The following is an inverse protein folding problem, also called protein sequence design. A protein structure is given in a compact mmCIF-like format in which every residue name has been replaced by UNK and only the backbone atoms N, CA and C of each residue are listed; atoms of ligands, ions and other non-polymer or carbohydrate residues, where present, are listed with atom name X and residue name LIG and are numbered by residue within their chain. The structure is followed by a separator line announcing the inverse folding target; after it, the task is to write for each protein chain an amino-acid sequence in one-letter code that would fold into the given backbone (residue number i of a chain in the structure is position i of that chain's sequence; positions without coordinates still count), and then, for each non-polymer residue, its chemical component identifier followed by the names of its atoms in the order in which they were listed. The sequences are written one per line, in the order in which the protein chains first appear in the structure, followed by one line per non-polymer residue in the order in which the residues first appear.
data_IF_497382926752
#
_entry.id   IF_497382926752
#
_cell.length_a   1.000
_cell.length_b   1.000
_cell.length_c   1.000
_cell.angle_alpha   90.00
_cell.angle_beta   90.00
_cell.angle_gamma   90.00
#
_symmetry.space_group_name_H-M   'P 1'
#
loop_
_entity.id
_entity.type
_entity.pdbx_description
1 polymer ?
#
# COMPACT_ATOMS: atom_id res chain seq x y z
N UNK A 1 28.60 -21.96 -6.56
CA UNK A 1 28.38 -21.46 -5.51
C UNK A 1 27.40 -20.46 -5.61
N UNK A 2 26.26 -20.86 -4.81
CA UNK A 2 24.78 -20.03 -4.40
C UNK A 2 24.50 -19.59 -3.18
N UNK A 3 25.13 -18.27 -3.41
CA UNK A 3 24.88 -17.01 -2.18
C UNK A 3 23.46 -17.20 -1.96
N UNK A 4 22.91 -17.64 -1.14
CA UNK A 4 21.79 -17.49 -0.15
C UNK A 4 22.20 -16.27 0.48
N UNK A 5 21.25 -15.00 -0.04
CA UNK A 5 21.67 -13.95 0.37
C UNK A 5 20.76 -14.08 1.81
N UNK A 6 20.89 -13.66 2.94
CA UNK A 6 20.33 -13.88 4.51
C UNK A 6 19.28 -13.07 4.00
N UNK A 7 18.40 -13.08 3.98
CA UNK A 7 17.16 -12.57 4.32
C UNK A 7 17.33 -12.45 5.73
N UNK A 8 17.75 -11.47 6.32
CA UNK A 8 17.80 -10.76 7.83
C UNK A 8 16.37 -10.68 8.06
N UNK A 9 15.65 -11.05 9.47
CA UNK A 9 14.75 -10.61 9.57
C UNK A 9 14.13 -9.39 9.49
N UNK A 10 13.28 -9.39 8.15
CA UNK A 10 12.79 -8.20 7.78
C UNK A 10 11.47 -7.22 8.49
N UNK A 11 11.36 -6.46 8.92
CA UNK A 11 10.62 -5.36 10.14
C UNK A 11 9.41 -5.57 9.10
N UNK A 12 8.09 -5.48 9.55
CA UNK A 12 6.91 -5.74 9.10
C UNK A 12 6.39 -4.81 9.74
N UNK A 13 6.30 -3.36 8.96
CA UNK A 13 5.17 -2.37 9.07
C UNK A 13 4.06 -2.86 8.82
N UNK A 14 2.80 -1.93 9.06
CA UNK A 14 1.26 -1.81 8.79
C UNK A 14 1.07 -0.27 8.91
N UNK A 15 0.52 0.45 7.11
CA UNK A 15 0.26 1.73 8.11
C UNK A 15 -1.65 1.56 7.15
N UNK A 16 -2.36 2.71 7.20
CA UNK A 16 -3.66 2.65 6.87
C UNK A 16 -4.10 4.02 7.08
N UNK A 17 -5.53 4.78 6.49
CA UNK A 17 -6.14 5.99 7.30
C UNK A 17 -7.72 5.17 7.83
N UNK A 18 -8.42 6.05 8.88
CA UNK A 18 -9.22 5.87 9.47
C UNK A 18 -9.77 7.12 9.84
N UNK A 19 -11.17 6.85 9.47
CA UNK A 19 -12.08 8.22 10.38
C UNK A 19 -12.12 7.91 11.71
N UNK A 20 -13.20 8.56 12.93
CA UNK A 20 -13.09 8.54 14.00
C UNK A 20 -14.07 7.51 14.48
N UNK A 21 -14.83 6.80 13.53
CA UNK A 21 -15.47 5.74 13.27
C UNK A 21 -14.63 4.58 12.68
N UNK A 22 -13.63 4.51 12.54
CA UNK A 22 -12.60 3.36 11.96
C UNK A 22 -13.07 2.51 10.99
N UNK A 23 -13.98 3.42 10.15
CA UNK A 23 -14.45 3.14 8.70
C UNK A 23 -13.16 3.41 7.61
N UNK A 24 -12.83 3.12 7.09
CA UNK A 24 -11.39 3.12 5.97
C UNK A 24 -11.49 3.51 4.83
N UNK A 25 -12.67 2.91 3.95
CA UNK A 25 -13.51 2.73 2.61
C UNK A 25 -15.25 2.07 2.94
N UNK A 26 -15.87 2.27 1.77
CA UNK A 26 -17.21 1.96 1.53
C UNK A 26 -17.10 1.41 -0.24
N UNK A 27 -17.63 0.68 -0.59
CA UNK A 27 -17.97 0.20 -2.14
C UNK A 27 -16.39 0.09 -2.84
N UNK A 28 -15.50 -0.37 -2.07
CA UNK A 28 -14.37 -0.39 -2.78
C UNK A 28 -13.51 0.81 -3.36
N UNK A 29 -14.16 1.88 -2.74
CA UNK A 29 -13.59 3.09 -2.95
C UNK A 29 -13.23 3.92 -1.41
N UNK A 30 -12.25 4.73 -1.28
CA UNK A 30 -12.37 5.64 -0.29
C UNK A 30 -13.24 6.84 0.10
N UNK A 31 -13.64 6.61 1.19
CA UNK A 31 -14.87 7.89 1.44
C UNK A 31 -15.06 9.44 1.48
N UNK A 32 -13.19 9.80 1.73
CA UNK A 32 -12.55 10.81 1.90
C UNK A 32 -11.74 10.96 0.45
N UNK A 33 -10.45 12.26 0.21
CA UNK A 33 -10.14 12.62 -0.56
C UNK A 33 -9.27 13.43 0.09
N UNK A 34 -8.30 13.36 0.90
CA UNK A 34 -7.16 13.92 1.59
C UNK A 34 -5.86 13.62 0.55
N UNK A 35 -5.38 15.00 -0.21
CA UNK A 35 -4.15 14.82 -0.62
C UNK A 35 -3.07 14.09 0.27
N UNK A 36 -2.53 14.82 1.25
CA UNK A 36 -1.62 15.08 2.46
C UNK A 36 -1.56 13.61 2.95
N UNK A 37 -2.81 12.79 2.98
CA UNK A 37 -2.66 11.14 3.58
C UNK A 37 -2.09 10.87 2.03
N UNK A 38 -2.14 10.84 1.02
CA UNK A 38 -1.98 9.91 -0.02
C UNK A 38 -0.13 10.39 -0.14
N UNK A 39 0.16 11.29 0.01
CA UNK A 39 1.58 12.37 0.12
C UNK A 39 1.99 11.25 1.08
N UNK A 40 2.20 11.09 2.32
CA UNK A 40 2.36 10.51 3.86
C UNK A 40 2.52 8.85 3.09
N UNK A 41 1.47 8.36 2.77
CA UNK A 41 1.58 6.90 2.20
C UNK A 41 2.62 6.65 1.17
N UNK A 42 2.76 8.15 -0.01
CA UNK A 42 3.34 7.33 -0.33
C UNK A 42 5.62 7.41 -0.12
N UNK A 43 5.15 8.72 0.62
CA UNK A 43 6.60 9.12 1.60
C UNK A 43 7.23 7.95 2.52
N UNK A 44 5.90 7.51 3.32
CA UNK A 44 6.54 6.17 4.03
C UNK A 44 6.48 4.85 3.33
N UNK A 45 6.11 4.17 2.48
CA UNK A 45 6.01 2.87 1.72
C UNK A 45 7.47 3.23 0.27
N UNK A 46 7.71 4.49 0.36
CA UNK A 46 8.70 4.44 -0.57
C UNK A 46 9.47 3.15 -0.81
N UNK A 47 10.05 2.68 -1.74
CA UNK A 47 11.33 2.06 -1.26
C UNK A 47 11.23 0.35 -0.48
N UNK A 48 9.92 0.68 0.07
CA UNK A 48 9.80 -0.67 0.40
C UNK A 48 8.92 -1.64 -0.51
N UNK A 49 8.60 -3.02 -0.63
CA UNK A 49 7.44 -3.78 -1.03
C UNK A 49 6.14 -3.40 -0.29
N UNK A 50 5.40 -3.27 -0.91
CA UNK A 50 3.77 -3.31 -0.60
C UNK A 50 3.01 -4.23 -0.57
N UNK A 51 2.75 -5.13 -0.05
CA UNK A 51 1.59 -6.09 0.37
C UNK A 51 0.13 -5.58 0.71
N UNK A 52 -0.55 -5.78 -0.31
CA UNK A 52 -2.13 -5.25 -0.75
C UNK A 52 -2.85 -6.35 -0.46
N UNK A 53 -4.62 -6.07 0.04
CA UNK A 53 -5.74 -7.26 -0.38
C UNK A 53 -5.73 -6.81 -1.25
N UNK A 54 -6.44 -8.07 -1.97
CA UNK A 54 -7.01 -7.79 -4.01
C UNK A 54 -7.76 -6.77 -3.97
N UNK A 55 -8.87 -6.02 -3.37
CA UNK A 55 -10.01 -4.74 -3.31
C UNK A 55 -9.00 -4.25 -3.49
N UNK A 56 -8.34 -3.30 -2.31
CA UNK A 56 -7.59 -2.51 -2.43
C UNK A 56 -6.63 -2.55 -3.52
N UNK A 57 -5.95 -2.99 -3.73
CA UNK A 57 -4.80 -2.95 -5.49
C UNK A 57 -5.95 -2.74 -6.82
N UNK A 58 -7.20 -3.37 -6.73
CA UNK A 58 -7.96 -2.69 -7.73
C UNK A 58 -8.57 -2.01 -7.62
N UNK A 59 -8.34 -1.02 -6.58
CA UNK A 59 -9.10 0.69 -6.18
C UNK A 59 -7.66 1.37 -6.67
N UNK A 60 -7.03 1.08 -6.16
CA UNK A 60 -6.02 1.95 -6.66
C UNK A 60 -5.32 2.18 -8.58
N UNK A 61 -5.69 1.02 -8.54
CA UNK A 61 -5.40 0.59 -10.04
C UNK A 61 -6.29 1.65 -10.94
N UNK A 62 -7.73 2.26 -10.53
CA UNK A 62 -8.20 3.26 -11.31
C UNK A 62 -7.83 4.54 -10.90
N UNK A 63 -6.69 5.32 -9.83
CA UNK A 63 -5.96 6.15 -9.71
C UNK A 63 -4.93 6.60 -10.14
N UNK A 64 -3.84 5.12 -10.33
CA UNK A 64 -2.54 5.32 -9.90
C UNK A 64 -1.51 4.35 -11.15
N UNK A 65 -2.35 4.00 -12.12
CA UNK A 65 -2.15 3.23 -13.49
C UNK A 65 -0.87 3.72 -13.92
N UNK A 66 -0.55 4.86 -13.84
CA UNK A 66 0.44 5.63 -14.77
C UNK A 66 1.37 6.08 -14.46
N UNK A 67 1.71 5.81 -13.33
CA UNK A 67 3.06 5.96 -11.77
C UNK A 67 4.03 4.48 -11.89
N UNK A 68 4.32 3.86 -12.18
CA UNK A 68 5.36 2.68 -12.22
C UNK A 68 6.51 2.94 -11.58
N UNK A 69 6.37 3.20 -10.21
CA UNK A 69 6.64 3.23 -8.95
C UNK A 69 6.77 2.64 -7.51
N UNK A 70 5.44 1.98 -7.46
CA UNK A 70 5.24 0.82 -6.55
C UNK A 70 5.53 -0.69 -6.98
N UNK A 71 6.52 -1.73 -5.99
CA UNK A 71 6.40 -3.00 -6.35
C UNK A 71 5.16 -3.44 -5.48
N UNK A 72 3.85 -3.22 -5.81
CA UNK A 72 2.97 -3.68 -5.08
C UNK A 72 2.77 -5.03 -5.58
N UNK A 73 2.60 -5.93 -4.28
CA UNK A 73 2.38 -7.69 -4.50
C UNK A 73 1.03 -7.73 -4.00
N UNK A 74 -0.04 -8.35 -5.25
CA UNK A 74 -1.18 -9.07 -4.64
C UNK A 74 -1.02 -10.14 -3.65
N UNK A 75 -1.44 -10.44 -2.44
CA UNK A 75 -1.94 -11.74 -1.93
C UNK A 75 -3.33 -12.43 -2.05
N UNK A 76 -3.21 -13.41 -2.88
CA UNK A 76 -4.64 -13.88 -3.30
C UNK A 76 -5.77 -13.99 -2.71
#
# INVERSE_FOLDING_TARGET
MSSRAGHGIGVLGMIWAEDKAQVWGAGGKMLWHVPADFKHFKDTTMGSPIIMGRASFLSLGQASARSAQYRAYRVT
#
